data_IF_299134105111
#
_entry.id   IF_299134105111
#
_cell.length_a   1.000
_cell.length_b   1.000
_cell.length_c   1.000
_cell.angle_alpha   90.00
_cell.angle_beta   90.00
_cell.angle_gamma   90.00
#
_symmetry.space_group_name_H-M   'P 1'
#
loop_
_entity.id
_entity.type
_entity.pdbx_description
1 polymer ?
#
# COMPACT_ATOMS: atom_id res chain seq x y z
N UNK A 1 -20.35 9.16 -11.20
CA UNK A 1 -19.65 7.90 -10.46
C UNK A 1 -19.21 6.57 -11.74
N UNK A 2 -18.26 6.58 -12.02
CA UNK A 2 -17.61 5.54 -13.00
C UNK A 2 -16.79 5.02 -12.64
N UNK A 3 -15.18 5.48 -11.94
CA UNK A 3 -14.32 5.29 -11.84
C UNK A 3 -14.31 3.27 -10.80
N UNK A 4 -15.29 3.48 -9.95
CA UNK A 4 -15.72 2.18 -9.06
C UNK A 4 -16.22 1.46 -9.97
N UNK A 5 -16.78 1.49 -10.87
CA UNK A 5 -17.32 0.62 -11.67
C UNK A 5 -16.79 -0.31 -12.48
N UNK A 6 -15.55 0.72 -12.91
CA UNK A 6 -14.67 0.05 -14.21
C UNK A 6 -13.64 0.16 -13.33
N UNK A 7 -12.83 -0.08 -12.09
CA UNK A 7 -12.15 -0.93 -11.20
C UNK A 7 -13.15 -2.00 -10.59
N UNK A 8 -13.99 -2.08 -10.76
CA UNK A 8 -14.32 -3.46 -9.75
C UNK A 8 -14.56 -4.59 -11.07
N UNK A 9 -14.80 -4.48 -12.16
CA UNK A 9 -15.32 -4.75 -13.56
C UNK A 9 -13.62 -5.52 -13.82
N UNK A 10 -12.53 -4.84 -13.51
CA UNK A 10 -11.19 -5.10 -13.89
C UNK A 10 -11.01 -6.71 -12.59
N UNK A 11 -11.31 -6.42 -11.46
CA UNK A 11 -11.37 -7.80 -10.43
C UNK A 11 -11.74 -8.98 -11.00
N UNK A 12 -12.89 -8.76 -11.65
CA UNK A 12 -13.36 -10.16 -12.01
C UNK A 12 -12.79 -10.20 -13.20
N UNK A 13 -12.59 -9.72 -14.20
CA UNK A 13 -11.92 -9.80 -15.31
C UNK A 13 -10.21 -10.49 -15.28
N UNK A 14 -9.59 -10.32 -14.38
CA UNK A 14 -8.49 -10.52 -14.12
C UNK A 14 -7.31 -9.55 -14.84
N UNK A 15 -7.60 -8.41 -15.33
CA UNK A 15 -7.09 -7.37 -15.98
C UNK A 15 -6.11 -6.91 -15.46
N UNK A 16 -4.80 -7.12 -15.95
CA UNK A 16 -3.74 -6.38 -14.70
C UNK A 16 -2.78 -5.57 -15.61
N UNK A 17 -3.89 -4.17 -16.04
CA UNK A 17 -2.74 -3.33 -17.09
C UNK A 17 -1.60 -2.53 -16.65
N UNK A 18 -1.80 -2.35 -15.47
CA UNK A 18 -0.16 -1.84 -14.67
C UNK A 18 1.02 -2.69 -14.17
N UNK A 19 2.11 -2.45 -15.37
CA UNK A 19 3.05 -3.07 -15.26
C UNK A 19 4.24 -2.48 -14.13
N UNK A 20 4.78 -3.03 -13.13
CA UNK A 20 6.10 -2.93 -12.41
C UNK A 20 7.16 -3.28 -13.83
N UNK A 21 8.09 -1.82 -13.82
CA UNK A 21 8.81 -2.17 -14.63
C UNK A 21 10.62 -2.60 -13.96
N UNK A 22 10.44 -2.24 -12.80
CA UNK A 22 11.56 -2.96 -11.64
C UNK A 22 11.58 -4.66 -12.08
N UNK A 23 10.41 -5.08 -11.70
CA UNK A 23 10.12 -6.73 -11.12
C UNK A 23 8.81 -7.19 -11.92
N UNK A 24 8.58 -6.51 -13.28
CA UNK A 24 7.68 -7.19 -14.31
C UNK A 24 6.17 -7.71 -13.29
N UNK A 25 6.03 -7.35 -12.15
CA UNK A 25 5.05 -7.85 -11.36
C UNK A 25 3.79 -6.60 -11.78
N UNK A 26 2.37 -7.39 -12.62
CA UNK A 26 1.30 -6.86 -13.21
C UNK A 26 -0.23 -6.37 -11.90
N UNK A 27 -0.64 -5.44 -11.87
CA UNK A 27 -1.22 -4.84 -10.96
C UNK A 27 -2.78 -4.12 -12.09
N UNK A 28 -4.21 -4.62 -11.19
CA UNK A 28 -5.14 -4.26 -12.04
C UNK A 28 -5.78 -2.50 -11.32
N UNK A 29 -4.62 -2.07 -10.62
CA UNK A 29 -5.10 -0.65 -10.34
C UNK A 29 -3.37 0.25 -10.88
N UNK A 30 -3.52 1.41 -10.81
CA UNK A 30 -2.65 2.67 -11.28
C UNK A 30 -1.99 2.47 -9.79
N UNK A 31 -2.79 2.94 -8.56
CA UNK A 31 -2.63 3.57 -7.12
C UNK A 31 -2.05 1.76 -6.56
N UNK A 32 -2.50 0.94 -6.69
CA UNK A 32 -1.69 -0.47 -6.20
C UNK A 32 -0.53 -0.39 -6.82
N UNK A 33 0.01 -0.17 -8.16
CA UNK A 33 1.08 -0.03 -8.86
C UNK A 33 2.67 1.10 -8.46
N UNK A 34 1.60 2.14 -8.00
CA UNK A 34 2.23 3.39 -7.27
C UNK A 34 3.27 3.13 -6.04
N UNK A 35 2.16 2.34 -4.82
CA UNK A 35 2.72 1.84 -3.70
C UNK A 35 3.32 0.70 -3.82
N UNK A 36 3.60 -0.10 -4.81
CA UNK A 36 4.39 -1.40 -4.67
C UNK A 36 5.73 -0.85 -5.21
N UNK A 37 5.90 0.29 -6.26
CA UNK A 37 6.80 0.86 -6.56
C UNK A 37 7.84 1.28 -5.22
N UNK A 38 7.00 2.01 -4.63
CA UNK A 38 7.58 2.34 -2.91
C UNK A 38 8.23 1.89 -2.40
N UNK A 39 8.36 0.27 -2.73
CA UNK A 39 9.11 -0.82 -1.67
C UNK A 39 10.50 -0.90 -2.74
N UNK A 40 10.69 -0.57 -3.65
CA UNK A 40 12.10 -0.55 -4.85
C UNK A 40 12.88 0.48 -4.42
N UNK A 41 12.09 1.90 -4.38
CA UNK A 41 12.81 2.78 -3.88
C UNK A 41 13.46 2.76 -2.50
N UNK A 42 12.96 1.89 -1.33
CA UNK A 42 12.84 2.34 -0.10
C UNK A 42 12.31 3.24 0.73
N UNK A 43 11.33 4.27 -0.24
CA UNK A 43 10.76 5.15 0.76
C UNK A 43 10.00 4.92 1.87
N UNK A 44 10.31 5.48 2.87
CA UNK A 44 9.23 4.88 4.00
C UNK A 44 8.88 6.12 4.55
N UNK A 45 7.48 6.84 3.86
CA UNK A 45 7.64 8.30 4.01
C UNK A 45 6.46 8.51 5.25
N UNK A 46 6.42 7.29 6.41
CA UNK A 46 5.69 7.61 7.31
C UNK A 46 6.45 6.93 8.36
N UNK A 47 7.15 8.22 9.61
CA UNK A 47 7.89 7.58 10.57
C UNK A 47 6.69 7.74 11.82
N UNK A 48 7.21 6.97 12.71
CA UNK A 48 6.66 6.77 14.21
C UNK A 48 7.29 7.22 15.08
N UNK A 49 6.92 8.85 15.68
CA UNK A 49 7.20 9.76 16.10
C UNK A 49 7.82 9.20 17.16
N UNK A 50 7.29 7.71 18.12
CA UNK A 50 7.25 7.20 19.17
C UNK A 50 8.91 6.56 19.48
N UNK A 51 9.22 6.07 18.35
CA UNK A 51 10.43 5.03 18.47
C UNK A 51 11.46 4.94 17.25
N UNK A 52 10.90 5.99 16.34
CA UNK A 52 11.49 6.32 15.13
C UNK A 52 11.42 5.80 14.14
N UNK A 53 10.85 4.56 14.32
CA UNK A 53 10.76 3.51 13.09
C UNK A 53 9.89 3.62 11.87
N UNK A 54 10.21 3.56 10.16
CA UNK A 54 9.73 4.39 9.08
C UNK A 54 9.08 3.44 8.80
N UNK A 55 7.68 3.33 8.31
CA UNK A 55 7.19 2.38 7.43
C UNK A 55 6.51 3.08 5.79
N UNK A 56 6.37 2.45 5.23
CA UNK A 56 5.81 2.57 3.10
C UNK A 56 4.62 2.92 3.22
N UNK A 57 3.30 2.57 4.51
CA UNK A 57 1.94 3.04 4.42
C UNK A 57 1.61 3.66 5.88
N UNK A 58 1.11 4.56 5.88
CA UNK A 58 0.26 5.02 6.89
C UNK A 58 -0.38 3.59 7.82
N UNK A 59 -1.61 2.89 7.19
CA UNK A 59 -1.96 2.10 7.98
C UNK A 59 -1.12 0.65 8.68
N UNK A 60 0.21 0.57 8.21
CA UNK A 60 1.25 -0.51 8.88
C UNK A 60 1.77 0.78 10.00
N UNK A 61 1.95 2.37 9.75
CA UNK A 61 2.23 3.02 10.58
C UNK A 61 1.27 2.97 11.74
N UNK A 62 0.00 3.31 11.86
CA UNK A 62 -1.42 2.81 12.32
C UNK A 62 -1.44 1.59 13.70
N UNK A 63 -1.31 0.58 12.32
CA UNK A 63 -1.02 -1.00 12.85
C UNK A 63 0.12 -0.82 14.01
N UNK A 64 1.05 -0.48 13.44
CA UNK A 64 2.66 -0.10 14.48
C UNK A 64 2.03 0.69 16.14
N UNK A 65 1.54 1.71 15.91
CA UNK A 65 0.94 2.84 16.85
C UNK A 65 0.29 1.87 17.72
N UNK A 66 -0.78 0.93 16.99
CA UNK A 66 -1.83 0.45 18.25
C UNK A 66 -1.38 -0.58 19.31
N UNK A 67 -0.23 -1.60 18.51
CA UNK A 67 -0.10 -2.27 18.85
C UNK A 67 1.14 -2.56 19.92
N UNK A 68 2.24 -1.95 19.62
CA UNK A 68 3.39 -1.43 19.92
C UNK A 68 3.01 -0.35 21.34
N UNK A 69 2.31 0.86 20.96
CA UNK A 69 2.57 1.75 21.78
C UNK A 69 0.77 2.27 22.81
N UNK A 70 -0.05 2.00 21.79
CA UNK A 70 -1.63 2.15 22.66
C UNK A 70 -1.97 0.66 23.17
N UNK A 71 -1.08 -0.25 23.36
CA UNK A 71 -1.45 -1.69 23.96
C UNK A 71 -2.78 -1.87 24.61
N UNK A 72 -3.95 -1.70 23.33
CA UNK A 72 -4.91 -2.01 23.97
C UNK A 72 -4.78 -3.73 23.86
N UNK A 73 -4.74 -3.71 25.06
CA UNK A 73 -5.27 -5.38 25.74
C UNK A 73 -6.71 -5.79 25.01
N UNK A 74 -6.54 -6.85 24.20
CA UNK A 74 -8.36 -7.53 24.38
C UNK A 74 -8.15 -8.42 25.39
#
# INVERSE_FOLDING_TARGET
MMSSLRIYKRTHTGDKPYKCEVCGVMFSQKGVLTRHEGIHSGDKPYDCEACGESFTRSGYLSRHKRKVHDGEKA
#
